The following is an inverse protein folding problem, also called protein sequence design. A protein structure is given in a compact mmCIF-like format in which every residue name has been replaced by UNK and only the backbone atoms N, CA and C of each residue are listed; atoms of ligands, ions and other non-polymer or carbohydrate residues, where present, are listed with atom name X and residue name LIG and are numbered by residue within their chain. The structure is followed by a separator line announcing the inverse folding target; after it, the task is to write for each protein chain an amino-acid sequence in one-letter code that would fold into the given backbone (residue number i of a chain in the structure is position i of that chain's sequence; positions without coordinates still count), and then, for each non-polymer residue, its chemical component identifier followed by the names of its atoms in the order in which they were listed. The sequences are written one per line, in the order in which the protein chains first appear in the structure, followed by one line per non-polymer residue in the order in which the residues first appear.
data_IF_131934696819
#
_entry.id   IF_131934696819
#
_cell.length_a   1.000
_cell.length_b   1.000
_cell.length_c   1.000
_cell.angle_alpha   90.00
_cell.angle_beta   90.00
_cell.angle_gamma   90.00
#
_symmetry.space_group_name_H-M   'P 1'
#
loop_
_entity.id
_entity.type
_entity.pdbx_description
1 polymer ?
#
# COMPACT_ATOMS: atom_id res chain seq x y z
N UNK A 1 18.71 8.79 -1.91
CA UNK A 1 20.19 8.61 -1.82
C UNK A 1 20.02 8.59 -3.18
N UNK A 2 21.29 8.52 -4.08
CA UNK A 2 21.15 8.82 -5.52
C UNK A 2 21.08 7.33 -6.22
N UNK A 3 20.50 7.16 -7.17
CA UNK A 3 20.46 5.69 -7.17
C UNK A 3 20.69 5.39 -9.14
N UNK A 4 21.61 4.72 -9.67
CA UNK A 4 21.62 4.31 -11.15
C UNK A 4 21.86 3.12 -11.61
N UNK A 5 21.24 3.01 -12.67
CA UNK A 5 20.58 1.70 -13.13
C UNK A 5 21.51 1.79 -15.04
N UNK A 6 22.34 0.86 -14.97
CA UNK A 6 23.14 1.05 -16.81
C UNK A 6 22.28 -0.15 -17.29
N UNK A 7 21.42 0.07 -18.58
CA UNK A 7 21.08 -0.79 -19.49
C UNK A 7 21.96 -1.42 -20.57
N UNK A 8 21.77 -2.76 -21.01
CA UNK A 8 22.44 -2.99 -21.80
C UNK A 8 22.27 -2.47 -23.19
N UNK A 9 22.43 -1.13 -23.32
CA UNK A 9 22.83 -0.69 -24.62
C UNK A 9 23.64 0.68 -24.06
N UNK A 10 23.89 0.52 -22.82
CA UNK A 10 25.14 1.56 -21.94
C UNK A 10 24.23 3.04 -21.46
N UNK A 11 23.07 2.78 -21.80
CA UNK A 11 22.20 3.78 -21.49
C UNK A 11 22.33 3.79 -19.70
N UNK A 12 22.62 5.17 -19.14
CA UNK A 12 22.46 5.48 -18.25
C UNK A 12 21.43 6.15 -16.95
N UNK A 13 20.73 4.96 -16.91
CA UNK A 13 19.10 5.80 -16.07
C UNK A 13 19.62 6.30 -14.36
N UNK A 14 19.42 7.54 -14.12
CA UNK A 14 19.40 8.00 -12.92
C UNK A 14 18.36 8.76 -11.85
N UNK A 15 18.37 8.17 -11.07
CA UNK A 15 17.08 8.26 -9.56
C UNK A 15 17.77 8.83 -8.36
N UNK A 16 16.53 8.70 -7.52
CA UNK A 16 16.86 8.99 -6.39
C UNK A 16 15.81 8.41 -5.86
N UNK A 17 16.04 7.90 -3.90
CA UNK A 17 15.24 7.74 -3.35
C UNK A 17 15.38 7.82 -2.24
N UNK A 18 14.10 8.15 -1.19
CA UNK A 18 13.96 8.84 0.31
C UNK A 18 13.05 7.34 0.64
N UNK A 19 12.75 7.53 2.06
CA UNK A 19 12.08 7.32 3.22
C UNK A 19 12.35 5.61 3.32
N UNK A 20 11.54 4.75 3.82
CA UNK A 20 11.54 3.52 4.64
C UNK A 20 10.12 2.88 4.39
N UNK A 21 9.60 2.22 3.55
CA UNK A 21 8.29 1.81 3.87
C UNK A 21 7.87 0.66 2.47
N UNK A 22 6.76 1.14 2.44
CA UNK A 22 6.15 0.13 0.59
C UNK A 22 6.52 1.21 0.25
N UNK A 23 7.34 0.69 -1.49
CA UNK A 23 8.07 1.26 -2.43
C UNK A 23 6.77 1.64 -3.17
N UNK A 24 6.97 3.16 -3.89
CA UNK A 24 6.42 3.65 -4.67
C UNK A 24 7.43 4.33 -5.47
N UNK A 25 7.43 3.67 -6.97
CA UNK A 25 8.30 4.52 -8.26
C UNK A 25 7.33 4.99 -9.14
N UNK A 26 8.12 6.05 -9.17
CA UNK A 26 7.23 7.87 -9.05
C UNK A 26 8.27 7.79 -10.81
N UNK A 27 7.32 8.06 -11.99
CA UNK A 27 7.78 8.08 -13.33
C UNK A 27 7.19 9.56 -13.74
N UNK A 28 7.90 10.61 -14.40
CA UNK A 28 7.26 11.69 -14.11
C UNK A 28 7.09 11.86 -16.25
N UNK A 29 5.79 12.78 -16.58
CA UNK A 29 5.71 12.96 -17.65
C UNK A 29 6.43 13.60 -18.72
N UNK A 30 6.44 13.52 -20.10
CA UNK A 30 7.05 13.91 -21.20
C UNK A 30 7.59 15.22 -20.97
N UNK A 31 8.93 16.21 -20.81
CA UNK A 31 9.69 17.53 -20.92
C UNK A 31 9.85 17.37 -19.42
N UNK A 32 9.55 16.31 -18.64
CA UNK A 32 9.65 16.90 -17.06
C UNK A 32 10.99 15.86 -16.95
N UNK A 33 11.56 15.87 -15.63
CA UNK A 33 12.29 15.33 -14.76
C UNK A 33 12.07 14.92 -13.20
N UNK A 34 12.64 14.28 -12.42
CA UNK A 34 12.37 13.38 -11.46
C UNK A 34 12.07 14.14 -10.23
N UNK A 35 13.11 15.35 -10.26
CA UNK A 35 12.64 16.13 -8.94
C UNK A 35 11.28 17.12 -9.64
N UNK A 36 10.82 16.58 -10.42
CA UNK A 36 9.30 17.18 -10.24
C UNK A 36 8.54 16.84 -8.98
N UNK A 37 8.94 15.42 -8.84
CA UNK A 37 8.58 14.69 -7.70
C UNK A 37 8.79 14.81 -6.05
N UNK A 38 9.82 15.63 -6.32
CA UNK A 38 10.50 16.24 -4.76
C UNK A 38 9.39 16.45 -3.59
N UNK A 39 8.39 17.59 -4.01
CA UNK A 39 7.41 17.91 -2.80
C UNK A 39 6.15 16.81 -2.51
N UNK A 40 6.08 15.91 -3.79
CA UNK A 40 5.45 14.35 -3.15
C UNK A 40 5.61 13.66 -2.76
N UNK A 41 7.11 13.44 -3.07
CA UNK A 41 8.23 12.65 -2.02
C UNK A 41 8.22 12.90 -0.45
N UNK A 42 8.29 13.99 -0.32
CA UNK A 42 8.42 14.49 0.95
C UNK A 42 7.27 14.42 2.15
N UNK A 43 5.86 14.90 1.48
CA UNK A 43 4.55 14.36 1.69
C UNK A 43 4.52 12.57 2.23
N UNK A 44 4.49 11.98 0.54
CA UNK A 44 4.80 10.27 0.93
C UNK A 44 5.39 9.57 1.70
N UNK A 45 6.60 10.20 1.96
CA UNK A 45 7.60 10.01 3.19
C UNK A 45 6.80 10.15 4.48
N UNK A 46 6.95 11.28 4.90
CA UNK A 46 5.77 11.78 6.39
C UNK A 46 4.87 10.44 5.92
N UNK A 47 4.10 10.40 5.06
CA UNK A 47 2.84 9.53 5.02
C UNK A 47 3.78 7.61 5.26
N UNK A 48 5.08 7.45 5.45
CA UNK A 48 5.36 5.97 5.43
C UNK A 48 5.75 5.40 4.06
N UNK A 49 6.23 6.34 2.85
CA UNK A 49 6.38 5.28 2.19
C UNK A 49 8.46 5.46 1.67
N UNK A 50 8.44 4.38 0.57
CA UNK A 50 9.51 4.34 0.19
C UNK A 50 9.54 5.13 -1.24
N UNK A 51 10.14 5.76 -1.57
CA UNK A 51 9.87 6.82 -2.87
C UNK A 51 11.07 6.68 -3.65
N UNK A 52 11.12 6.06 -4.72
CA UNK A 52 12.16 5.72 -6.16
C UNK A 52 11.53 7.10 -7.24
N UNK A 53 11.89 7.61 -7.36
CA UNK A 53 12.22 8.35 -9.01
C UNK A 53 13.01 8.43 -9.69
N UNK A 54 13.13 8.09 -10.74
CA UNK A 54 13.91 8.09 -12.18
C UNK A 54 13.63 9.35 -13.25
N UNK A 55 14.58 10.15 -13.78
CA UNK A 55 14.45 10.52 -14.94
C UNK A 55 14.15 9.23 -16.06
N UNK A 56 13.66 9.37 -16.82
CA UNK A 56 13.20 8.58 -17.87
C UNK A 56 14.36 8.89 -18.47
N UNK A 57 14.70 7.98 -19.56
CA UNK A 57 15.80 8.23 -21.02
C UNK A 57 15.71 9.41 -21.60
N UNK A 58 16.48 9.69 -21.75
CA UNK A 58 16.91 11.50 -22.65
C UNK A 58 15.91 12.43 -21.70
N UNK A 59 15.93 12.17 -20.78
CA UNK A 59 15.37 13.45 -19.71
C UNK A 59 16.16 13.66 -18.42
N UNK A 60 16.03 15.04 -18.00
CA UNK A 60 17.18 15.01 -16.84
C UNK A 60 18.54 15.03 -17.08
N UNK A 61 18.98 13.91 -15.81
CA UNK A 61 20.42 13.57 -15.63
C UNK A 61 20.23 12.13 -16.16
N UNK A 62 19.53 11.47 -17.36
CA UNK A 62 19.53 9.98 -17.70
C UNK A 62 19.97 10.36 -18.77
N UNK A 63 21.09 9.21 -19.73
CA UNK A 63 21.40 9.38 -21.19
C UNK A 63 20.60 8.63 -22.02
N UNK A 64 20.45 9.11 -23.07
CA UNK A 64 20.09 8.47 -24.25
C UNK A 64 18.80 9.08 -25.05
N UNK A 65 17.91 8.67 -26.16
CA UNK A 65 16.81 9.16 -26.31
C UNK A 65 15.53 8.79 -26.12
N UNK A 66 14.69 8.99 -26.10
CA UNK A 66 13.01 7.67 -25.59
C UNK A 66 12.45 7.82 -26.84
N UNK A 67 13.27 7.50 -28.05
CA UNK A 67 12.83 6.56 -29.47
C UNK A 67 11.45 6.45 -29.58
N UNK A 68 11.39 4.90 -28.89
CA UNK A 68 9.96 4.17 -28.92
C UNK A 68 9.06 4.10 -27.28
N UNK A 69 7.71 3.87 -27.34
CA UNK A 69 7.55 3.51 -25.99
C UNK A 69 8.20 2.33 -25.64
N UNK A 70 7.92 0.91 -26.48
CA UNK A 70 8.68 -0.34 -26.10
C UNK A 70 9.84 -0.32 -25.38
N UNK A 71 10.78 0.84 -25.86
CA UNK A 71 12.26 1.26 -25.36
C UNK A 71 11.71 1.91 -23.86
N UNK A 72 11.07 3.11 -23.54
CA UNK A 72 10.36 3.43 -22.15
C UNK A 72 10.11 1.91 -21.35
N UNK A 73 9.30 0.95 -21.86
CA UNK A 73 8.69 -0.23 -21.03
C UNK A 73 9.94 -0.90 -20.37
N UNK A 74 11.04 -1.47 -21.39
CA UNK A 74 12.13 -1.86 -21.18
C UNK A 74 12.95 -1.12 -19.83
N UNK A 75 12.95 -0.08 -20.04
CA UNK A 75 13.36 0.88 -19.09
C UNK A 75 12.88 0.99 -17.63
N UNK A 76 11.52 1.00 -17.69
CA UNK A 76 10.45 1.03 -16.56
C UNK A 76 10.95 -0.70 -16.10
N UNK A 77 10.77 -1.99 -17.01
CA UNK A 77 11.06 -3.13 -16.44
C UNK A 77 12.42 -3.28 -15.51
N UNK A 78 13.26 -2.39 -16.07
CA UNK A 78 14.30 -2.55 -15.45
C UNK A 78 14.99 -1.74 -14.01
N UNK A 79 13.86 -0.77 -14.02
CA UNK A 79 13.47 -0.28 -12.80
C UNK A 79 13.15 -0.68 -11.71
N UNK A 80 12.17 -1.85 -11.99
CA UNK A 80 11.03 -2.31 -11.34
C UNK A 80 12.19 -3.34 -10.68
N UNK A 81 12.94 -3.90 -11.53
CA UNK A 81 13.77 -5.21 -11.28
C UNK A 81 15.06 -5.03 -10.38
N UNK A 82 15.29 -3.96 -10.34
CA UNK A 82 16.11 -2.96 -9.13
C UNK A 82 15.44 -2.75 -7.78
N UNK A 83 14.25 -2.98 -7.48
CA UNK A 83 13.20 -3.01 -6.65
C UNK A 83 13.27 -3.98 -5.77
N UNK A 84 12.28 -4.10 -4.60
CA UNK A 84 11.11 -4.80 -4.11
C UNK A 84 10.20 -5.21 -4.93
N UNK A 85 9.63 -6.99 -4.90
CA UNK A 85 8.80 -7.10 -5.30
C UNK A 85 7.41 -6.46 -4.50
N UNK A 86 6.34 -5.87 -5.06
CA UNK A 86 5.46 -5.55 -4.62
C UNK A 86 5.50 -3.91 -4.82
N UNK A 87 5.65 -3.74 -5.78
CA UNK A 87 5.74 -1.99 -5.70
C UNK A 87 4.76 -1.63 -6.00
N UNK A 88 4.20 0.14 -5.90
CA UNK A 88 2.79 0.53 -6.11
C UNK A 88 3.81 1.68 -7.66
N UNK A 89 3.59 1.77 -8.86
CA UNK A 89 3.97 1.96 -9.89
C UNK A 89 3.38 3.29 -10.39
N UNK A 90 3.31 4.44 -10.45
CA UNK A 90 3.21 5.75 -10.57
C UNK A 90 3.41 6.34 -11.43
N UNK A 91 3.22 6.76 -12.05
CA UNK A 91 3.19 7.20 -13.65
C UNK A 91 2.35 8.68 -14.60
N UNK A 92 2.82 9.44 -14.74
CA UNK A 92 2.08 10.66 -15.28
C UNK A 92 2.76 10.88 -16.40
N UNK A 93 1.55 10.86 -17.11
CA UNK A 93 1.23 11.27 -19.16
C UNK A 93 2.06 9.88 -19.43
N UNK A 94 3.09 10.26 -20.24
CA UNK A 94 4.28 9.55 -20.82
C UNK A 94 5.08 8.82 -19.99
N UNK A 95 5.18 8.89 -18.38
CA UNK A 95 5.13 7.68 -17.35
C UNK A 95 4.46 6.81 -16.86
N UNK A 96 3.09 6.99 -16.74
CA UNK A 96 1.84 6.36 -17.27
C UNK A 96 2.12 5.12 -18.29
N UNK A 97 1.85 5.95 -19.47
CA UNK A 97 1.82 4.95 -20.75
C UNK A 97 3.08 3.97 -20.93
N UNK A 98 4.18 4.17 -20.43
CA UNK A 98 5.72 3.41 -20.34
C UNK A 98 5.50 1.99 -19.01
N UNK A 99 4.48 2.67 -18.13
CA UNK A 99 4.30 1.83 -16.80
C UNK A 99 3.29 0.70 -17.40
N UNK A 100 1.90 1.22 -18.37
CA UNK A 100 1.15 0.17 -18.83
C UNK A 100 1.72 -0.81 -19.52
N UNK A 101 2.65 0.25 -20.74
CA UNK A 101 3.60 -1.02 -22.15
C UNK A 101 4.57 -2.03 -21.00
N UNK A 102 5.00 -1.94 -20.23
CA UNK A 102 6.35 -2.56 -19.40
C UNK A 102 5.28 -3.38 -18.67
N UNK A 103 4.21 -3.65 -18.17
CA UNK A 103 3.14 -4.29 -17.70
C UNK A 103 2.44 -5.37 -18.64
N UNK A 104 2.88 -5.07 -19.69
CA UNK A 104 2.54 -6.42 -20.62
C UNK A 104 3.26 -7.49 -20.21
N UNK A 105 4.40 -7.71 -20.08
CA UNK A 105 5.18 -8.74 -19.97
C UNK A 105 4.66 -9.00 -18.16
N UNK A 106 4.22 -10.48 -17.62
CA UNK A 106 4.03 -10.97 -16.59
C UNK A 106 4.71 -11.17 -15.71
N UNK A 107 6.42 -11.57 -15.87
CA UNK A 107 7.21 -10.99 -15.06
C UNK A 107 7.06 -9.06 -14.53
N UNK A 108 7.20 -8.74 -14.84
CA UNK A 108 6.82 -7.21 -14.71
C UNK A 108 5.87 -7.00 -13.93
N UNK A 109 4.76 -7.80 -14.42
CA UNK A 109 3.65 -7.36 -13.85
C UNK A 109 3.42 -7.91 -12.47
N UNK A 110 4.13 -9.02 -11.79
CA UNK A 110 4.38 -10.07 -10.89
C UNK A 110 4.85 -9.03 -9.55
N UNK A 111 5.46 -8.33 -10.47
CA UNK A 111 6.51 -7.06 -9.36
C UNK A 111 5.45 -6.30 -8.63
N UNK A 112 4.53 -5.69 -9.47
CA UNK A 112 3.36 -4.35 -9.25
C UNK A 112 1.89 -4.82 -8.09
N UNK A 113 2.18 -4.04 -7.25
CA UNK A 113 1.15 -4.48 -6.14
C UNK A 113 0.28 -3.39 -6.45
N UNK A 114 0.19 -2.27 -7.77
CA UNK A 114 -1.15 -1.57 -8.22
C UNK A 114 -0.12 -0.28 -9.47
N UNK A 115 -1.33 0.49 -9.83
CA UNK A 115 -0.90 1.25 -10.57
C UNK A 115 -1.56 2.09 -11.10
N UNK A 116 -0.84 3.48 -10.42
CA UNK A 116 -1.46 4.90 -10.43
C UNK A 116 -1.19 5.27 -11.96
N UNK A 117 -2.37 5.94 -12.40
CA UNK A 117 -2.36 6.87 -13.77
C UNK A 117 -2.38 8.20 -13.65
N UNK A 118 -1.46 8.77 -13.64
CA UNK A 118 -1.82 10.56 -13.38
C UNK A 118 -2.00 11.61 -14.57
N UNK A 119 -2.87 11.92 -14.85
CA UNK A 119 -3.99 12.32 -15.64
C UNK A 119 -3.78 12.05 -16.87
N UNK A 120 -3.64 10.65 -16.98
CA UNK A 120 -3.43 9.94 -18.35
C UNK A 120 -3.90 8.87 -18.80
N UNK A 121 -4.68 8.02 -19.41
CA UNK A 121 -5.37 6.91 -19.64
C UNK A 121 -4.97 6.57 -21.21
N UNK A 122 -4.55 4.97 -21.82
CA UNK A 122 -4.13 4.13 -22.63
C UNK A 122 -5.35 4.29 -23.42
N UNK A 123 -5.09 4.53 -24.94
CA UNK A 123 -5.79 5.03 -26.08
C UNK A 123 -6.97 6.51 -26.37
N UNK A 124 -6.01 7.35 -25.81
CA UNK A 124 -6.65 8.62 -25.85
C UNK A 124 -6.74 8.79 -27.31
N UNK A 125 -8.00 9.32 -27.62
CA UNK A 125 -7.91 10.04 -29.15
C UNK A 125 -6.65 10.64 -29.49
N UNK A 126 -6.11 10.44 -30.77
CA UNK A 126 -5.17 10.78 -31.47
C UNK A 126 -5.25 12.62 -31.64
N UNK A 127 -5.99 13.05 -32.48
CA UNK A 127 -6.44 14.18 -32.68
C UNK A 127 -6.68 15.36 -31.63
N UNK A 128 -7.26 14.78 -30.32
CA UNK A 128 -7.02 15.51 -29.09
C UNK A 128 -5.49 15.64 -28.74
N UNK A 129 -4.77 14.25 -28.29
CA UNK A 129 -3.39 14.33 -27.83
C UNK A 129 -2.68 15.50 -29.05
N UNK A 130 -2.38 15.34 -30.16
CA UNK A 130 -1.59 16.20 -31.12
C UNK A 130 -2.14 17.76 -30.85
N UNK A 131 -3.35 17.82 -30.61
CA UNK A 131 -4.25 19.36 -30.48
C UNK A 131 -3.22 19.55 -28.84
N UNK A 132 -3.65 18.69 -27.91
CA UNK A 132 -2.60 19.21 -26.46
C UNK A 132 -1.12 19.36 -26.66
N UNK A 133 -0.94 19.04 -27.13
CA UNK A 133 0.78 18.78 -27.63
C UNK A 133 1.55 20.01 -28.36
N UNK A 134 0.46 20.14 -29.17
CA UNK A 134 0.80 21.51 -29.84
C UNK A 134 0.68 23.00 -29.41
N UNK A 135 0.02 22.58 -28.06
CA UNK A 135 0.22 24.29 -27.41
C UNK A 135 1.25 24.18 -26.08
N UNK A 136 1.54 22.70 -25.60
CA UNK A 136 2.88 22.92 -25.56
C UNK A 136 4.10 22.69 -25.33
N UNK A 137 4.59 23.99 -25.22
CA UNK A 137 6.37 24.25 -25.64
C UNK A 137 7.24 22.71 -25.21
N UNK A 138 8.33 22.49 -26.39
CA UNK A 138 8.88 22.09 -26.35
C UNK A 138 8.39 20.29 -26.30
N UNK A 139 7.09 20.07 -26.63
CA UNK A 139 6.36 18.91 -27.52
C UNK A 139 6.84 18.28 -28.40
N UNK A 140 7.48 19.17 -29.46
CA UNK A 140 7.12 18.64 -30.96
C UNK A 140 8.70 17.68 -30.65
N UNK A 141 9.93 17.93 -29.98
CA UNK A 141 10.88 17.33 -29.63
C UNK A 141 10.71 15.99 -29.48
N UNK A 142 9.49 15.51 -28.94
CA UNK A 142 9.11 14.05 -28.61
C UNK A 142 7.84 13.28 -29.33
N UNK A 143 8.12 14.36 -30.79
CA UNK A 143 6.96 13.82 -31.65
C UNK A 143 6.75 12.55 -32.05
N UNK A 144 8.08 11.70 -32.40
CA UNK A 144 8.00 10.16 -32.84
C UNK A 144 8.04 9.48 -31.81
N UNK A 145 7.90 9.45 -30.69
CA UNK A 145 7.56 8.91 -29.48
C UNK A 145 6.24 9.06 -29.64
N UNK A 146 5.94 10.22 -29.57
CA UNK A 146 4.26 10.38 -29.37
C UNK A 146 3.35 9.72 -30.33
N UNK A 147 3.86 9.87 -31.77
CA UNK A 147 2.95 8.90 -32.85
C UNK A 147 3.07 7.18 -32.57
N UNK A 148 4.49 6.92 -32.22
CA UNK A 148 4.71 5.41 -31.88
C UNK A 148 3.62 5.44 -30.77
N UNK A 149 3.70 5.71 -29.61
CA UNK A 149 2.31 5.56 -28.82
C UNK A 149 1.04 5.89 -29.44
N UNK A 150 0.64 6.90 -29.86
CA UNK A 150 -0.81 6.62 -30.73
C UNK A 150 -1.20 5.34 -31.59
N UNK A 151 -0.04 5.11 -32.31
CA UNK A 151 -0.41 4.04 -32.90
C UNK A 151 -0.63 2.73 -32.06
N UNK A 152 -0.06 2.37 -31.13
CA UNK A 152 -0.34 1.52 -29.49
C UNK A 152 -1.68 1.64 -28.63
N UNK A 153 -2.85 2.35 -29.11
CA UNK A 153 -3.39 2.92 -28.25
C UNK A 153 -4.22 1.86 -28.11
N UNK A 154 -4.86 0.64 -28.96
CA UNK A 154 -5.53 -0.11 -28.59
C UNK A 154 -4.49 -1.42 -28.40
N UNK A 155 -3.38 -1.58 -27.91
CA UNK A 155 -2.50 -3.03 -26.97
C UNK A 155 -2.71 -2.29 -25.91
N UNK A 156 -2.55 -1.09 -25.70
CA UNK A 156 -2.39 -0.48 -24.42
C UNK A 156 -3.66 -0.45 -23.49
N UNK A 157 -4.68 -0.34 -24.63
CA UNK A 157 -6.13 -0.75 -23.51
C UNK A 157 -6.18 -1.88 -23.36
N UNK A 158 -6.33 -2.96 -24.35
CA UNK A 158 -5.63 -4.48 -23.87
C UNK A 158 -5.28 -4.95 -22.91
N UNK A 159 -3.75 -4.45 -22.68
CA UNK A 159 -2.67 -5.23 -21.76
C UNK A 159 -3.60 -4.13 -20.26
N UNK A 160 -4.04 -3.30 -20.19
CA UNK A 160 -5.03 -2.45 -19.23
C UNK A 160 -6.05 -3.20 -18.62
N UNK A 161 -6.71 -3.46 -19.39
CA UNK A 161 -8.15 -4.38 -19.49
C UNK A 161 -7.89 -6.12 -19.10
N UNK A 162 -6.29 -6.32 -19.04
CA UNK A 162 -5.89 -7.64 -18.39
C UNK A 162 -4.84 -7.12 -17.26
N UNK A 163 -4.92 -6.39 -16.38
CA UNK A 163 -4.41 -6.18 -14.98
C UNK A 163 -5.48 -6.39 -13.65
N UNK A 164 -5.08 -7.56 -12.93
CA UNK A 164 -5.80 -7.50 -12.01
C UNK A 164 -5.57 -6.74 -11.05
N UNK A 165 -4.27 -5.74 -10.69
CA UNK A 165 -3.93 -5.21 -9.41
C UNK A 165 -4.94 -3.85 -9.53
N UNK A 166 -4.96 -3.31 -8.62
CA UNK A 166 -5.89 -2.05 -8.05
C UNK A 166 -5.02 -0.96 -9.48
N UNK A 167 -5.93 -0.67 -9.48
CA UNK A 167 -6.04 0.79 -10.43
C UNK A 167 -6.38 2.44 -10.15
N UNK A 168 -5.46 3.18 -9.76
CA UNK A 168 -5.83 4.71 -9.39
C UNK A 168 -5.69 5.18 -10.92
N UNK A 169 -6.70 6.00 -11.32
CA UNK A 169 -6.44 7.14 -12.34
C UNK A 169 -6.58 8.78 -10.75
N UNK A 170 -5.49 9.21 -11.15
CA UNK A 170 -5.74 10.74 -10.46
C UNK A 170 -5.70 11.70 -11.28
N UNK A 171 -7.43 12.35 -11.88
CA UNK A 171 -6.96 13.27 -13.36
C UNK A 171 -7.47 14.37 -12.78
N UNK A 172 -6.40 15.31 -13.30
CA UNK A 172 -6.73 16.89 -13.70
C UNK A 172 -8.40 17.25 -13.73
N UNK A 173 -8.92 18.25 -12.45
CA UNK A 173 -10.14 18.70 -12.48
C UNK A 173 -10.38 19.79 -13.69
N UNK A 174 -9.25 20.02 -14.23
CA UNK A 174 -9.16 21.39 -15.52
C UNK A 174 -8.08 21.41 -16.33
N UNK A 175 -8.57 21.52 -17.89
CA UNK A 175 -7.31 21.86 -18.68
C UNK A 175 -6.27 20.60 -19.32
N UNK A 176 -6.65 19.52 -18.44
CA UNK A 176 -5.88 18.09 -19.29
C UNK A 176 -6.58 17.75 -20.52
N UNK A 177 -5.80 16.78 -20.96
CA UNK A 177 -6.34 16.31 -22.37
C UNK A 177 -7.32 15.05 -22.63
N UNK A 178 -7.86 14.34 -21.06
CA UNK A 178 -8.61 13.70 -20.23
C UNK A 178 -10.30 14.13 -20.42
N UNK A 179 -11.40 13.55 -20.90
CA UNK A 179 -12.80 14.11 -21.37
C UNK A 179 -13.35 12.76 -20.13
N UNK A 180 -14.51 13.24 -20.20
CA UNK A 180 -15.24 12.25 -19.33
C UNK A 180 -15.09 10.77 -19.38
N UNK A 181 -15.67 10.81 -21.04
CA UNK A 181 -15.57 9.82 -22.13
C UNK A 181 -14.23 8.71 -21.89
N UNK A 182 -13.09 9.45 -21.74
CA UNK A 182 -11.99 8.68 -21.34
C UNK A 182 -11.59 7.68 -19.97
N UNK A 183 -12.53 8.07 -19.31
CA UNK A 183 -12.55 7.52 -17.52
C UNK A 183 -13.75 6.87 -17.29
N UNK A 184 -14.50 6.93 -18.22
CA UNK A 184 -15.47 5.34 -18.24
C UNK A 184 -15.18 4.31 -19.18
N UNK A 185 -14.24 4.88 -19.86
CA UNK A 185 -13.48 3.49 -20.96
C UNK A 185 -12.59 2.97 -20.38
N UNK A 186 -11.50 3.92 -19.08
CA UNK A 186 -11.07 3.11 -18.57
C UNK A 186 -12.03 2.00 -17.06
N UNK A 187 -12.39 3.10 -17.00
CA UNK A 187 -13.34 2.07 -15.83
C UNK A 187 -14.63 0.66 -16.80
N UNK A 188 -14.66 1.24 -18.08
CA UNK A 188 -15.37 -0.16 -18.64
C UNK A 188 -14.08 -1.24 -18.91
N UNK A 189 -13.16 -0.91 -19.43
CA UNK A 189 -11.86 -2.27 -19.37
C UNK A 189 -11.31 -2.70 -18.11
N UNK A 190 -11.22 -1.93 -17.10
CA UNK A 190 -11.10 -2.44 -15.71
C UNK A 190 -11.97 -1.58 -14.85
N UNK A 191 -12.82 -2.66 -14.15
CA UNK A 191 -14.17 -1.88 -13.62
C UNK A 191 -13.42 -2.01 -11.94
N UNK A 192 -12.34 -2.01 -11.32
CA UNK A 192 -11.58 -2.41 -10.59
C UNK A 192 -11.07 -0.92 -10.15
N UNK A 193 -10.84 -0.07 -11.31
CA UNK A 193 -10.09 1.04 -11.16
C UNK A 193 -11.05 1.76 -10.19
N UNK A 194 -10.27 2.74 -9.74
CA UNK A 194 -10.96 3.88 -8.76
C UNK A 194 -10.76 5.22 -9.57
N UNK A 195 -11.19 6.32 -9.19
CA UNK A 195 -10.75 7.78 -10.26
C UNK A 195 -10.90 8.64 -8.64
N UNK A 196 -10.38 9.73 -8.77
CA UNK A 196 -9.71 10.59 -7.81
C UNK A 196 -9.78 11.95 -8.83
N UNK A 197 -10.35 12.62 -8.69
CA UNK A 197 -10.52 14.15 -9.38
C UNK A 197 -9.63 15.40 -8.36
N UNK A 198 -8.43 15.94 -8.64
CA UNK A 198 -7.83 16.85 -8.25
C UNK A 198 -8.02 18.49 -8.98
N UNK A 199 -9.13 19.07 -8.12
CA UNK A 199 -9.60 20.30 -8.41
C UNK A 199 -8.65 21.52 -8.34
N UNK A 200 -9.03 22.34 -9.45
CA UNK A 200 -8.23 23.48 -10.06
C UNK A 200 -6.80 23.11 -10.26
N UNK A 201 -6.42 22.11 -10.84
CA UNK A 201 -5.26 21.63 -11.47
C UNK A 201 -5.25 21.52 -13.44
N UNK A 202 -4.16 21.69 -13.90
CA UNK A 202 -4.00 20.67 -15.14
C UNK A 202 -3.36 19.92 -15.60
N UNK A 203 -2.92 19.76 -16.95
CA UNK A 203 -2.08 18.10 -17.02
C UNK A 203 -1.15 17.63 -15.92
N UNK A 204 -0.42 18.83 -15.53
CA UNK A 204 1.18 18.53 -14.85
C UNK A 204 0.68 18.62 -13.42
N UNK A 205 -0.15 17.76 -12.77
CA UNK A 205 -0.73 17.98 -11.40
C UNK A 205 0.47 17.67 -10.43
N UNK A 206 1.56 16.71 -10.55
CA UNK A 206 2.62 16.90 -9.64
C UNK A 206 3.56 18.28 -9.42
N UNK A 207 3.39 19.04 -10.89
CA UNK A 207 3.91 20.36 -10.79
C UNK A 207 3.18 21.49 -9.73
N UNK A 208 1.87 21.33 -10.05
CA UNK A 208 0.51 22.32 -10.09
C UNK A 208 0.11 21.96 -8.33
N UNK A 209 0.21 20.81 -8.02
CA UNK A 209 -0.62 20.29 -7.15
C UNK A 209 0.04 18.86 -6.38
N UNK A 210 1.33 19.26 -6.02
CA UNK A 210 2.06 18.02 -5.61
C UNK A 210 1.50 17.52 -4.17
N UNK A 211 1.36 18.18 -2.90
CA UNK A 211 0.66 17.84 -1.58
C UNK A 211 -0.85 17.55 -1.97
N UNK A 212 -1.92 17.91 -2.90
CA UNK A 212 -3.13 16.83 -3.05
C UNK A 212 -2.99 15.55 -3.95
N UNK A 213 -1.48 15.55 -5.07
CA UNK A 213 -1.04 14.98 -5.49
C UNK A 213 -0.88 13.52 -4.60
N UNK A 214 0.20 13.78 -3.61
CA UNK A 214 0.37 13.20 -2.72
C UNK A 214 -0.40 12.18 -1.59
N UNK A 215 -1.57 13.09 -1.35
CA UNK A 215 -2.39 12.89 -0.14
C UNK A 215 -3.83 11.87 -0.73
N UNK A 216 -3.61 12.02 -2.27
CA UNK A 216 -4.78 10.95 -3.38
C UNK A 216 -3.56 9.47 -3.29
N UNK A 217 -2.50 9.37 -3.43
CA UNK A 217 -1.48 8.55 -3.72
C UNK A 217 -1.65 7.56 -2.01
N UNK A 218 -1.93 8.61 -0.76
CA UNK A 218 -1.62 7.84 0.21
C UNK A 218 -2.69 6.50 0.70
N UNK A 219 -3.77 6.36 -0.33
CA UNK A 219 -4.97 5.25 -0.47
C UNK A 219 -3.91 4.15 -0.66
N UNK A 220 -2.56 3.82 -1.64
CA UNK A 220 -1.99 3.00 -2.11
C UNK A 220 -1.18 2.28 -1.22
N UNK A 221 -0.92 3.09 0.40
CA UNK A 221 -0.05 2.79 0.96
C UNK A 221 -0.24 0.65 1.92
N UNK A 222 -1.21 0.38 1.86
CA UNK A 222 -1.66 -1.40 1.86
C UNK A 222 -1.40 -2.00 1.11
N UNK A 223 -1.69 -1.30 0.04
CA UNK A 223 -1.56 -2.54 -1.46
C UNK A 223 -0.51 -3.10 -1.76
N UNK A 224 0.88 -3.27 -1.09
CA UNK A 224 1.77 -4.20 -1.64
C UNK A 224 1.51 -5.23 -0.48
N UNK A 225 0.72 -4.69 0.82
CA UNK A 225 0.58 -5.49 2.18
C UNK A 225 -0.18 -6.55 1.38
N UNK A 226 -2.06 -5.84 1.15
CA UNK A 226 -2.78 -6.38 0.34
C UNK A 226 -2.50 -7.75 -0.69
N UNK A 227 -1.90 -7.00 -1.41
CA UNK A 227 -0.97 -8.06 -2.61
C UNK A 227 -0.34 -8.86 -1.68
N UNK A 228 0.87 -8.95 -1.20
CA UNK A 228 1.33 -10.21 -0.47
C UNK A 228 0.71 -11.30 0.68
N UNK A 229 -0.65 -10.40 0.92
CA UNK A 229 -1.13 -11.35 1.86
C UNK A 229 -2.76 -12.43 1.17
N UNK A 230 -2.83 -12.03 -0.72
CA UNK A 230 -3.37 -12.86 -1.41
C UNK A 230 -2.34 -13.69 -2.14
N UNK A 231 -1.26 -13.12 -2.55
CA UNK A 231 -0.30 -14.63 -2.37
C UNK A 231 0.31 -15.50 -1.62
N UNK A 232 0.38 -15.04 -0.49
CA UNK A 232 -0.10 -16.36 0.59
C UNK A 232 -1.56 -16.67 0.77
N UNK A 233 -2.51 -16.47 0.27
CA UNK A 233 -3.01 -17.36 0.39
C UNK A 233 -4.25 -17.28 1.58
N UNK A 234 -3.97 -15.85 1.81
CA UNK A 234 -4.43 -16.16 3.73
C UNK A 234 -6.09 -15.82 3.29
N UNK A 235 -6.98 -15.73 2.74
CA UNK A 235 -8.65 -15.53 2.04
C UNK A 235 -8.71 -17.48 2.35
N UNK A 236 -7.88 -18.24 2.02
CA UNK A 236 -8.07 -20.00 2.84
C UNK A 236 -7.86 -20.78 4.40
N UNK A 237 -7.43 -19.01 5.06
CA UNK A 237 -7.62 -19.74 6.32
C UNK A 237 -8.61 -19.20 7.37
N UNK A 238 -9.47 -20.36 7.92
CA UNK A 238 -10.48 -19.84 9.16
C UNK A 238 -9.85 -19.11 9.71
N UNK A 239 -10.82 -18.35 10.41
CA UNK A 239 -10.70 -17.52 11.31
C UNK A 239 -11.96 -17.25 12.45
N UNK A 240 -11.93 -16.93 13.26
CA UNK A 240 -12.94 -16.31 13.99
C UNK A 240 -13.58 -15.20 13.44
N UNK A 241 -15.10 -15.23 13.07
CA UNK A 241 -16.09 -14.48 12.19
C UNK A 241 -15.36 -13.98 10.64
N UNK A 242 -14.97 -15.39 10.00
CA UNK A 242 -14.76 -15.56 8.79
C UNK A 242 -13.02 -15.47 8.35
N UNK A 243 -12.55 -15.51 7.45
CA UNK A 243 -11.21 -15.77 7.05
C UNK A 243 -10.39 -15.03 8.08
N UNK A 244 -9.12 -15.57 8.06
CA UNK A 244 -7.92 -14.32 8.22
C UNK A 244 -8.01 -12.81 7.37
N UNK A 245 -7.77 -12.95 6.27
CA UNK A 245 -7.52 -11.45 5.60
C UNK A 245 -9.03 -11.05 5.92
N UNK A 246 -10.37 -11.21 6.22
CA UNK A 246 -11.15 -10.58 7.03
C UNK A 246 -10.89 -10.13 8.48
N UNK A 247 -10.32 -10.54 9.28
CA UNK A 247 -9.97 -10.55 10.20
C UNK A 247 -8.94 -9.45 10.21
N UNK A 248 -7.91 -9.32 9.92
CA UNK A 248 -6.54 -9.07 9.34
C UNK A 248 -7.55 -7.48 9.16
N UNK A 249 -8.26 -7.06 7.77
CA UNK A 249 -8.75 -6.26 7.68
C UNK A 249 -9.81 -5.10 8.71
N UNK A 250 -10.46 -5.97 9.36
CA UNK A 250 -10.88 -5.51 10.69
C UNK A 250 -10.22 -4.73 11.72
N UNK A 251 -8.75 -5.54 11.98
CA UNK A 251 -8.08 -5.12 12.69
C UNK A 251 -7.38 -3.81 12.47
N UNK A 252 -6.99 -3.68 11.13
CA UNK A 252 -6.32 -2.75 10.63
C UNK A 252 -7.45 -1.49 10.18
N UNK A 253 -8.96 -2.14 10.27
CA UNK A 253 -9.95 -0.61 10.45
C UNK A 253 -9.98 -0.11 11.78
N UNK A 254 -9.68 -0.58 12.96
CA UNK A 254 -9.55 -0.61 14.12
C UNK A 254 -8.63 0.45 14.76
N UNK A 255 -7.45 0.60 13.76
CA UNK A 255 -6.40 1.13 13.69
C UNK A 255 -6.03 2.26 12.84
N UNK A 256 -7.55 2.58 12.19
CA UNK A 256 -6.71 3.54 10.99
C UNK A 256 -6.63 4.77 11.15
N UNK A 257 -7.18 5.51 12.23
CA UNK A 257 -6.28 7.00 12.22
C UNK A 257 -4.66 6.90 13.22
N UNK A 258 -4.34 5.85 13.27
CA UNK A 258 -3.23 5.22 13.91
C UNK A 258 -1.56 5.50 12.80
N UNK A 259 -1.02 5.66 13.54
CA UNK A 259 0.48 5.61 12.56
C UNK A 259 0.69 4.49 11.37
N UNK A 260 1.20 5.36 10.35
CA UNK A 260 1.25 4.43 8.87
C UNK A 260 2.14 2.87 9.32
N UNK A 261 3.13 3.28 10.81
CA UNK A 261 3.58 1.53 10.92
C UNK A 261 2.56 0.51 11.33
N UNK A 262 1.85 1.63 12.02
CA UNK A 262 0.74 0.84 13.16
C UNK A 262 -0.51 0.03 12.09
N UNK A 263 -0.74 1.26 10.94
CA UNK A 263 -1.81 0.56 10.16
C UNK A 263 -1.54 -0.88 9.40
N UNK A 264 -0.28 -0.47 9.09
CA UNK A 264 0.97 -1.77 8.19
C UNK A 264 1.05 -3.06 9.14
N UNK A 265 1.40 -3.10 10.10
CA UNK A 265 1.71 -3.64 11.22
C UNK A 265 0.18 -4.44 11.64
N UNK A 266 -0.66 -4.08 11.84
CA UNK A 266 -2.18 -4.37 12.51
C UNK A 266 -3.00 -5.20 10.91
N UNK A 267 -2.56 -4.60 9.88
CA UNK A 267 -2.99 -5.76 8.51
C UNK A 267 -2.12 -7.06 8.43
N UNK A 268 -0.88 -6.95 9.11
CA UNK A 268 -0.01 -8.06 8.49
C UNK A 268 0.14 -8.79 10.04
N UNK A 269 -0.39 -8.34 10.97
CA UNK A 269 -0.20 -9.24 12.74
C UNK A 269 0.05 -10.45 12.60
N UNK A 270 -0.86 -11.06 12.12
CA UNK A 270 -0.77 -12.56 12.16
C UNK A 270 0.35 -13.21 10.78
N UNK A 271 1.14 -12.55 10.44
CA UNK A 271 2.45 -13.27 9.29
C UNK A 271 2.83 -13.90 9.50
N UNK A 272 3.70 -14.22 11.18
CA UNK A 272 4.50 -15.26 11.43
C UNK A 272 3.41 -16.34 12.47
N UNK A 273 2.39 -16.20 12.54
CA UNK A 273 1.36 -16.52 13.64
C UNK A 273 1.52 -15.75 15.22
N UNK A 274 0.55 -16.12 15.94
CA UNK A 274 0.57 -15.53 17.15
C UNK A 274 0.50 -16.64 18.00
N UNK A 275 0.87 -16.13 19.52
CA UNK A 275 0.69 -17.37 20.46
C UNK A 275 -1.05 -18.00 20.19
N UNK A 276 -2.32 -17.02 20.05
CA UNK A 276 -3.32 -17.67 20.06
C UNK A 276 -3.70 -17.90 18.67
N UNK A 277 -3.05 -17.83 17.44
CA UNK A 277 -3.02 -18.30 15.86
C UNK A 277 -2.21 -19.10 15.60
N UNK A 278 -1.38 -19.90 15.18
CA UNK A 278 0.00 -21.38 15.56
C UNK A 278 0.24 -21.25 13.56
N UNK A 279 -0.71 -20.66 12.68
CA UNK A 279 -0.71 -20.76 11.65
C UNK A 279 0.17 -19.50 10.98
N UNK A 280 1.52 -19.81 10.51
CA UNK A 280 2.32 -18.51 9.76
C UNK A 280 1.90 -18.44 8.50
N UNK A 281 1.91 -17.22 8.06
CA UNK A 281 1.20 -17.54 6.64
C UNK A 281 3.29 -17.32 6.10
N UNK A 282 3.91 -16.53 6.79
CA UNK A 282 5.60 -16.54 6.59
C UNK A 282 6.48 -17.23 7.05
N UNK A 283 7.44 -17.94 6.97
CA UNK A 283 8.60 -18.77 8.03
C UNK A 283 9.65 -17.23 8.26
N UNK A 284 10.02 -17.54 9.23
CA UNK A 284 10.99 -16.13 10.00
C UNK A 284 12.44 -16.02 8.94
N UNK A 285 12.79 -16.82 7.89
CA UNK A 285 13.78 -16.96 7.30
C UNK A 285 13.38 -16.10 5.83
N UNK A 286 12.02 -15.54 5.91
CA UNK A 286 11.47 -14.85 4.74
C UNK A 286 10.98 -13.45 5.70
N UNK A 287 11.19 -13.08 6.29
CA UNK A 287 11.37 -11.62 6.69
C UNK A 287 11.22 -11.08 5.91
N UNK A 288 12.25 -10.65 5.00
CA UNK A 288 12.65 -9.85 3.81
C UNK A 288 11.43 -9.41 3.16
N UNK A 289 10.51 -10.70 2.64
CA UNK A 289 8.94 -10.20 1.94
C UNK A 289 8.31 -9.46 2.47
N UNK A 290 8.06 -9.69 3.91
CA UNK A 290 7.48 -8.40 4.82
C UNK A 290 7.56 -7.39 4.87
N UNK A 291 9.13 -6.90 4.88
CA UNK A 291 9.47 -5.80 5.04
C UNK A 291 9.77 -5.19 3.78
N UNK A 292 9.41 -5.59 2.66
CA UNK A 292 9.41 -5.35 1.15
C UNK A 292 7.55 -4.78 0.88
N UNK A 293 7.29 -5.44 1.98
CA UNK A 293 5.62 -5.45 1.76
C UNK A 293 5.05 -4.01 2.66
N UNK A 294 5.51 -3.81 3.92
CA UNK A 294 5.10 -2.79 4.80
C UNK A 294 6.20 -1.70 5.70
N UNK A 295 7.40 -2.15 5.33
CA UNK A 295 8.45 -1.24 5.79
C UNK A 295 9.43 -2.05 7.16
N UNK A 296 10.48 -1.63 7.51
CA UNK A 296 11.42 -2.50 8.69
C UNK A 296 10.54 -2.05 9.85
N UNK A 297 10.19 -1.08 9.86
CA UNK A 297 9.73 -0.73 11.51
C UNK A 297 7.94 -1.16 11.51
N UNK A 298 7.28 -1.35 10.83
CA UNK A 298 6.21 -2.45 10.89
C UNK A 298 6.37 -3.93 10.97
N UNK A 299 7.44 -4.54 9.89
CA UNK A 299 7.26 -5.33 10.19
C UNK A 299 8.26 -5.93 11.42
N UNK A 300 9.18 -4.93 12.26
CA UNK A 300 9.31 -5.11 13.68
C UNK A 300 8.68 -5.60 14.49
N UNK A 301 7.42 -4.44 14.42
CA UNK A 301 6.09 -4.64 14.93
C UNK A 301 5.17 -6.17 15.00
N UNK A 302 5.19 -6.37 13.72
CA UNK A 302 4.81 -7.72 13.67
C UNK A 302 5.22 -8.72 13.98
N UNK A 303 6.61 -8.14 14.06
CA UNK A 303 7.83 -10.15 14.66
C UNK A 303 7.46 -9.50 15.82
N UNK A 304 7.27 -8.88 16.72
CA UNK A 304 7.59 -8.38 18.20
C UNK A 304 5.90 -9.33 18.76
N UNK A 305 5.00 -9.01 17.58
CA UNK A 305 3.31 -9.23 18.22
C UNK A 305 3.58 -10.75 17.90
N UNK A 306 4.16 -11.46 17.39
CA UNK A 306 4.20 -12.60 16.80
C UNK A 306 4.75 -13.53 17.94
N UNK A 307 6.01 -13.03 17.93
CA UNK A 307 7.02 -13.65 18.84
C UNK A 307 6.86 -13.60 20.34
N UNK A 308 5.49 -12.59 21.06
CA UNK A 308 5.58 -12.55 21.80
C UNK A 308 4.59 -13.67 22.75
N UNK A 309 4.99 -14.18 23.47
CA UNK A 309 4.61 -15.39 24.78
C UNK A 309 3.65 -14.48 25.53
N UNK A 310 2.38 -15.33 25.17
CA UNK A 310 1.15 -14.24 25.69
C UNK A 310 1.25 -14.42 27.47
N UNK A 311 1.48 -15.75 28.05
CA UNK A 311 1.27 -16.14 29.25
C UNK A 311 2.37 -15.39 30.12
N UNK A 312 3.56 -15.54 29.60
CA UNK A 312 4.76 -15.24 30.05
C UNK A 312 4.97 -13.31 30.47
N UNK A 313 4.45 -12.71 28.94
CA UNK A 313 4.37 -11.21 29.18
C UNK A 313 3.07 -10.67 29.53
N UNK A 314 2.14 -11.25 29.80
CA UNK A 314 1.15 -10.82 29.95
C UNK A 314 0.80 -10.62 31.93
N UNK A 315 1.23 -11.72 32.21
CA UNK A 315 1.65 -11.56 33.51
C UNK A 315 1.91 -10.43 34.43
N UNK A 316 2.86 -9.49 33.43
CA UNK A 316 4.02 -8.76 33.45
C UNK A 316 3.37 -7.37 33.16
N UNK A 317 2.43 -7.29 32.56
CA UNK A 317 1.97 -6.19 31.91
C UNK A 317 1.56 -4.72 32.80
N UNK A 318 1.79 -4.68 33.95
CA UNK A 318 1.71 -3.37 34.95
C UNK A 318 3.51 -3.14 34.79
N UNK A 319 4.38 -3.68 34.34
CA UNK A 319 6.01 -3.45 34.19
C UNK A 319 5.89 -2.19 33.15
N UNK A 320 6.60 -1.22 33.52
CA UNK A 320 7.23 -0.53 32.48
C UNK A 320 8.66 -0.17 32.49
N UNK A 321 9.57 -0.29 31.64
CA UNK A 321 9.01 -1.34 30.82
C UNK A 321 8.95 -2.38 30.13
N UNK A 322 8.01 -2.58 29.31
CA UNK A 322 6.84 -4.06 29.48
C UNK A 322 7.68 -4.97 28.90
N UNK A 323 8.21 -6.11 29.61
CA UNK A 323 9.22 -7.26 29.07
C UNK A 323 8.65 -8.11 28.61
N UNK A 324 8.65 -8.27 27.08
CA UNK A 324 8.13 -9.20 25.73
C UNK A 324 8.91 -10.26 25.89
N UNK A 325 8.37 -11.31 26.25
CA UNK A 325 9.33 -12.44 26.03
C UNK A 325 9.07 -13.38 24.92
N UNK A 326 9.83 -13.59 24.58
CA UNK A 326 9.88 -14.01 22.69
C UNK A 326 9.79 -15.52 23.05
N UNK A 327 9.04 -16.16 22.39
CA UNK A 327 8.77 -17.29 21.99
C UNK A 327 9.40 -18.28 21.35
N UNK A 328 9.98 -17.77 19.60
CA UNK A 328 10.85 -18.61 19.36
C UNK A 328 12.37 -17.93 19.62
N UNK A 329 12.87 -17.47 20.10
CA UNK A 329 14.48 -17.21 20.49
C UNK A 329 14.41 -17.45 22.33
N UNK A 330 13.10 -17.08 22.71
CA UNK A 330 13.96 -17.11 24.16
C UNK A 330 14.46 -16.10 24.60
N UNK A 331 14.78 -15.32 24.66
CA UNK A 331 14.95 -13.53 24.31
C UNK A 331 13.62 -12.49 25.03
N UNK A 332 13.94 -11.65 25.88
CA UNK A 332 13.59 -10.47 26.83
C UNK A 332 13.65 -9.11 26.44
N UNK A 333 12.19 -9.00 25.40
CA UNK A 333 12.71 -7.27 24.75
C UNK A 333 11.97 -6.23 25.37
N UNK A 334 12.64 -5.57 26.01
CA UNK A 334 11.95 -4.28 27.12
C UNK A 334 11.16 -3.72 25.99
N UNK A 335 9.86 -3.40 25.82
CA UNK A 335 9.15 -2.08 25.28
C UNK A 335 8.63 -1.04 25.93
N UNK A 336 8.97 0.11 25.41
CA UNK A 336 8.69 1.26 26.14
C UNK A 336 8.54 2.52 25.15
N UNK A 337 7.80 3.71 25.13
CA UNK A 337 7.37 4.83 24.66
C UNK A 337 6.46 4.42 23.65
N UNK A 338 6.77 4.89 22.31
CA UNK A 338 5.82 4.48 21.01
C UNK A 338 5.77 2.98 20.67
N UNK A 339 6.84 2.20 21.14
CA UNK A 339 6.88 0.86 20.75
C UNK A 339 5.94 -0.02 21.23
N UNK A 340 5.27 0.63 23.04
CA UNK A 340 5.00 0.16 23.78
C UNK A 340 3.25 0.23 23.67
N UNK A 341 3.28 1.80 23.11
CA UNK A 341 1.87 2.06 22.97
C UNK A 341 1.24 1.37 21.69
N UNK A 342 1.94 1.16 20.35
CA UNK A 342 2.17 0.67 18.86
C UNK A 342 1.06 -0.66 19.50
N UNK A 343 2.00 -1.37 20.29
CA UNK A 343 2.07 -2.81 20.58
C UNK A 343 0.93 -3.06 21.34
N UNK A 344 0.59 -2.39 22.41
CA UNK A 344 -0.84 -2.28 23.45
C UNK A 344 -2.01 -2.07 22.51
N UNK A 345 -1.72 -1.01 21.37
CA UNK A 345 -2.85 -0.73 20.48
C UNK A 345 -3.03 -1.83 19.21
N UNK A 346 -2.42 -2.52 18.92
CA UNK A 346 -2.44 -3.38 17.95
C UNK A 346 -2.82 -4.63 18.90
N UNK A 347 -2.71 -4.98 20.24
CA UNK A 347 -3.22 -6.00 21.39
C UNK A 347 -4.60 -5.96 21.49
N UNK A 348 -4.77 -4.24 21.32
CA UNK A 348 -6.32 -3.94 22.21
C UNK A 348 -7.09 -4.20 20.75
N UNK A 349 -6.73 -3.82 19.57
CA UNK A 349 -7.42 -4.04 18.28
C UNK A 349 -7.68 -5.13 17.66
N UNK A 350 -6.75 -6.21 18.12
CA UNK A 350 -6.93 -8.15 18.09
C UNK A 350 -7.99 -8.19 18.91
N UNK A 351 -7.96 -8.18 20.00
CA UNK A 351 -8.86 -8.81 21.29
C UNK A 351 -10.38 -8.43 20.99
N UNK A 352 -10.38 -6.99 20.46
CA UNK A 352 -11.45 -6.84 20.30
C UNK A 352 -12.03 -7.03 19.08
N UNK A 353 -11.42 -7.14 18.23
CA UNK A 353 -11.92 -8.19 16.78
C UNK A 353 -12.77 -9.61 17.49
N UNK A 354 -11.85 -9.99 17.65
CA UNK A 354 -11.88 -11.67 18.29
C UNK A 354 -13.56 -11.32 19.25
N UNK A 355 -13.46 -10.65 20.42
CA UNK A 355 -14.60 -10.18 21.00
C UNK A 355 -16.01 -10.43 20.10
N UNK A 356 -15.73 -9.67 19.66
CA UNK A 356 -17.03 -9.23 18.39
C UNK A 356 -17.37 -10.27 17.41
N UNK A 357 -16.26 -10.99 17.36
CA UNK A 357 -16.22 -12.01 15.75
C UNK A 357 -16.80 -13.68 16.35
N UNK A 358 -16.01 -14.07 18.05
CA UNK A 358 -16.15 -14.77 18.37
C UNK A 358 -17.39 -15.62 19.64
N UNK A 359 -17.88 -16.59 19.66
CA UNK A 359 -18.26 -17.42 20.88
C UNK A 359 -17.39 -16.81 21.71
N UNK A 360 -17.40 -15.88 22.79
CA UNK A 360 -16.27 -16.37 23.96
C UNK A 360 -17.02 -17.03 25.22
N UNK A 361 -16.32 -17.42 25.86
CA UNK A 361 -16.65 -18.15 27.39
C UNK A 361 -16.88 -16.63 28.16
N UNK A 362 -17.41 -16.91 29.49
CA UNK A 362 -17.46 -15.59 30.44
C UNK A 362 -15.90 -15.45 31.08
N UNK A 363 -15.08 -16.32 30.91
CA UNK A 363 -14.02 -16.54 31.90
C UNK A 363 -13.09 -15.90 30.63
N UNK A 364 -13.18 -16.14 29.60
CA UNK A 364 -12.36 -15.33 28.69
C UNK A 364 -12.81 -13.99 28.09
N UNK A 365 -13.63 -13.96 28.23
CA UNK A 365 -13.89 -11.94 28.13
C UNK A 365 -13.40 -11.70 29.33
N UNK A 366 -13.39 -12.04 30.57
CA UNK A 366 -13.00 -11.34 31.99
C UNK A 366 -11.61 -11.29 31.14
N UNK A 367 -10.86 -12.52 31.28
CA UNK A 367 -9.28 -12.22 30.93
C UNK A 367 -8.89 -10.71 29.95
N UNK A 368 -9.97 -10.80 28.64
CA UNK A 368 -9.70 -9.97 27.61
C UNK A 368 -9.71 -8.08 28.16
N UNK A 369 -11.05 -8.22 29.13
CA UNK A 369 -11.22 -6.99 30.10
C UNK A 369 -10.03 -6.82 30.54
N UNK A 370 -9.44 -7.30 31.75
CA UNK A 370 -7.97 -7.54 32.46
C UNK A 370 -7.26 -6.80 31.92
N UNK A 371 -6.90 -7.67 30.63
CA UNK A 371 -5.45 -7.46 29.54
C UNK A 371 -5.90 -6.15 28.84
N UNK A 372 -7.14 -5.48 28.69
CA UNK A 372 -7.42 -4.11 28.09
C UNK A 372 -7.31 -3.15 29.23
N UNK A 373 -7.50 -3.41 30.53
CA UNK A 373 -7.77 -2.61 31.47
C UNK A 373 -6.21 -2.37 32.00
N UNK A 374 -4.99 -3.49 31.94
CA UNK A 374 -3.86 -3.46 32.14
C UNK A 374 -3.38 -2.17 30.73
N UNK A 375 -3.47 -1.99 29.74
CA UNK A 375 -2.89 -2.43 28.33
C UNK A 375 -3.39 0.11 28.03
N UNK A 376 -4.56 0.27 28.95
CA UNK A 376 -5.72 1.65 28.90
C UNK A 376 -4.29 2.55 29.26
N UNK A 377 -2.94 2.37 29.88
CA UNK A 377 -2.57 3.20 30.09
C UNK A 377 -1.63 3.70 29.01
N UNK A 378 -1.72 3.07 27.95
CA UNK A 378 -0.62 2.97 26.93
C UNK A 378 -1.47 3.39 25.44
N UNK A 379 -2.71 3.46 24.98
CA UNK A 379 -3.64 3.60 24.40
C UNK A 379 -5.00 3.40 24.87
N UNK A 380 -5.32 4.81 25.54
CA UNK A 380 -6.38 5.31 26.85
C UNK A 380 -7.86 5.23 25.81
N UNK A 381 -7.43 5.83 24.04
CA UNK A 381 -8.99 5.95 23.47
C UNK A 381 -9.53 4.67 23.06
N UNK A 382 -8.62 4.14 22.58
CA UNK A 382 -9.10 2.64 22.09
C UNK A 382 -9.54 1.61 23.52
N UNK A 383 -8.34 1.78 23.97
CA UNK A 383 -9.21 0.97 25.55
C UNK A 383 -10.43 1.16 26.15
N UNK A 384 -10.61 2.84 26.23
CA UNK A 384 -11.98 2.88 26.24
C UNK A 384 -13.23 2.57 25.59
N UNK A 385 -13.05 2.60 24.14
CA UNK A 385 -13.71 2.04 23.19
C UNK A 385 -14.12 0.49 23.86
N UNK A 386 -13.38 -0.15 23.83
CA UNK A 386 -12.91 -1.23 23.70
C UNK A 386 -13.90 -2.04 25.22
N UNK A 387 -13.48 -1.31 26.49
CA UNK A 387 -14.40 -1.96 27.09
C UNK A 387 -16.10 -1.34 27.70
N UNK A 388 -15.91 -0.55 26.57
CA UNK A 388 -17.66 -0.27 26.58
C UNK A 388 -18.31 -0.34 25.38
N UNK A 389 -17.44 -1.88 24.80
CA UNK A 389 -18.15 -2.97 23.87
C UNK A 389 -19.08 -3.52 24.62
N UNK A 390 -20.06 -4.10 23.89
CA UNK A 390 -21.09 -4.75 24.35
C UNK A 390 -20.45 -6.23 24.37
N UNK A 391 -19.84 -6.70 23.38
CA UNK A 391 -18.80 -7.89 23.19
C UNK A 391 -17.69 -8.64 24.18
N UNK A 392 -17.66 -7.39 25.11
CA UNK A 392 -16.66 -7.54 26.01
C UNK A 392 -17.24 -7.10 27.39
N UNK A 393 -19.00 -6.58 27.75
CA UNK A 393 -19.44 -6.63 28.82
C UNK A 393 -19.89 -7.85 29.98
N UNK A 394 -19.59 -7.67 30.79
CA UNK A 394 -20.30 -9.11 31.95
C UNK A 394 -21.72 -9.02 31.63
N UNK A 395 -22.46 -8.41 31.03
CA UNK A 395 -23.89 -8.65 30.62
C UNK A 395 -24.30 -9.98 29.95
N UNK A 396 -25.16 -11.04 30.19
CA UNK A 396 -25.62 -11.80 29.38
C UNK A 396 -26.27 -11.19 28.27
N UNK A 397 -25.30 -12.03 27.09
CA UNK A 397 -26.29 -11.54 25.71
C UNK A 397 -27.23 -11.80 25.73
N UNK A 398 -28.54 -11.09 25.46
CA UNK A 398 -30.04 -11.19 25.66
C UNK A 398 -30.85 -12.43 24.33
N UNK A 399 -29.68 -12.80 23.77
CA UNK A 399 -29.81 -14.04 22.82
C UNK A 399 -30.42 -15.74 23.53
N UNK A 400 -29.59 -15.49 24.79
CA UNK A 400 -29.82 -16.82 25.64
C UNK A 400 -31.66 -16.96 26.71
N UNK A 401 -32.48 -16.37 25.95
CA UNK A 401 -34.08 -16.48 26.17
C UNK A 401 -34.04 -17.96 25.79
N UNK A 402 -34.11 -18.79 26.34
CA UNK A 402 -34.50 -20.16 26.48
C UNK A 402 -35.78 -19.61 26.21
N UNK A 403 -36.92 -21.05 25.45
CA UNK A 403 -38.34 -20.94 24.21
C UNK A 403 -38.65 -21.16 26.07
N UNK A 404 -39.76 -19.80 26.26
CA UNK A 404 -40.36 -20.65 27.31
C UNK A 404 -41.70 -21.19 26.91
N UNK A 405 -41.70 -23.25 27.57
CA UNK A 405 -42.75 -23.68 27.24
C UNK A 405 -44.06 -22.98 27.93
N UNK A 406 -45.13 -23.20 27.03
CA UNK A 406 -46.30 -22.96 27.40
C UNK A 406 -46.68 -24.09 27.11
N UNK A 407 -46.99 -25.04 28.83
CA UNK A 407 -48.20 -25.98 28.62
C UNK A 407 -49.41 -26.01 27.99
#
# INVERSE_FOLDING_TARGET
MARQIVRPDGVVLRGEEAGDGPTVVLLHAGGERRRVWSPVIEVLVAAGFRCVAYDQRGHGDSDGAARSLAVCAADVAAVLAAEPVGCVLVGASLGGLAAVAALADPAVRARVAGLVLVDVVPGLDPDRVRAFLGRTPGAERHSGLTEDILARGAELRRITGSLDCPILLVRAGGGGPLVDEDVADLTGLAPHATVTVIPDTGHLIAREQPVRLAEALTVTLDWPARGLLTDLDARRLDHPGGTLVEHLVRVGQVVADGSPRLRLAALCHAAYGTDGFAHPLLPLDRRDRLRAAIGTDAERLVYLYGACDRAATYARMDEVPLPVADRFTGAVTALAGADLADFATLTVANELDVARTASLEPGTRRQIRELVTALAPHCPALAATALADPALSDAPNGFDRAPTGRT
#
